data_IF_490469475637
#
_entry.id   IF_490469475637
#
_cell.length_a   1.000
_cell.length_b   1.000
_cell.length_c   1.000
_cell.angle_alpha   90.00
_cell.angle_beta   90.00
_cell.angle_gamma   90.00
#
_symmetry.space_group_name_H-M   'P 1'
#
loop_
_entity.id
_entity.type
_entity.pdbx_description
1 polymer ?
#
# COMPACT_ATOMS: atom_id res chain seq x y z
N UNK A 1 -12.41 -2.44 -23.75
CA UNK A 1 -11.03 -2.60 -23.07
C UNK A 1 -11.20 -3.82 -22.36
N UNK A 2 -10.32 -4.30 -21.73
CA UNK A 2 -10.22 -5.13 -21.54
C UNK A 2 -9.24 -5.10 -19.73
N UNK A 3 -9.89 -4.93 -18.52
CA UNK A 3 -9.59 -4.97 -17.15
C UNK A 3 -9.48 -6.34 -16.47
N UNK A 4 -8.62 -6.31 -15.97
CA UNK A 4 -8.46 -7.80 -14.51
C UNK A 4 -8.48 -6.94 -13.36
N UNK A 5 -9.56 -7.57 -12.42
CA UNK A 5 -9.97 -7.10 -11.04
C UNK A 5 -8.86 -7.85 -10.25
N UNK A 6 -7.58 -7.56 -9.43
CA UNK A 6 -6.70 -8.36 -8.60
C UNK A 6 -6.84 -7.43 -6.82
N UNK A 7 -7.10 -8.60 -5.84
CA UNK A 7 -7.38 -8.17 -4.86
C UNK A 7 -5.58 -8.44 -4.38
N UNK A 8 -4.89 -7.52 -3.95
CA UNK A 8 -3.40 -7.58 -3.55
C UNK A 8 -3.11 -7.48 -2.33
N UNK A 9 -1.75 -7.79 -1.64
CA UNK A 9 -1.59 -7.77 -0.20
C UNK A 9 -2.28 -9.72 0.35
N UNK A 10 -2.79 -10.11 -0.18
CA UNK A 10 -3.98 -11.33 -0.09
C UNK A 10 -3.79 -12.40 -0.85
N UNK A 11 -4.06 -13.81 0.17
CA UNK A 11 -4.24 -15.00 -0.64
C UNK A 11 -5.77 -15.61 -0.83
N UNK A 12 -6.54 -15.05 -0.52
CA UNK A 12 -8.06 -15.20 -0.71
C UNK A 12 -8.86 -13.66 -1.45
N UNK A 13 -9.94 -13.72 -2.04
CA UNK A 13 -10.55 -12.78 -2.79
C UNK A 13 -11.53 -12.13 -1.84
N UNK A 14 -11.87 -10.87 -2.03
CA UNK A 14 -12.63 -9.97 -1.19
C UNK A 14 -11.56 -9.06 0.04
N UNK A 15 -10.49 -9.51 0.21
CA UNK A 15 -9.51 -9.09 1.05
C UNK A 15 -8.43 -8.04 0.60
N UNK A 16 -7.68 -7.55 1.28
CA UNK A 16 -6.73 -7.11 0.61
C UNK A 16 -6.77 -5.61 -0.08
N UNK A 17 -6.18 -4.99 -0.78
CA UNK A 17 -6.86 -3.95 -1.92
C UNK A 17 -6.59 -4.31 -3.10
N UNK A 18 -8.17 -3.66 -3.23
CA UNK A 18 -8.22 -3.74 -5.04
C UNK A 18 -7.65 -3.18 -6.21
N UNK A 19 -7.14 -3.26 -6.98
CA UNK A 19 -6.75 -2.78 -8.02
C UNK A 19 -7.47 -3.37 -9.68
N UNK A 20 -7.43 -2.25 -10.69
CA UNK A 20 -7.99 -3.03 -12.01
C UNK A 20 -6.98 -2.50 -12.89
N UNK A 21 -6.37 -3.53 -13.67
CA UNK A 21 -5.18 -3.79 -14.39
C UNK A 21 -5.49 -3.68 -15.75
N UNK A 22 -5.26 -2.70 -16.65
CA UNK A 22 -5.12 -2.98 -17.99
C UNK A 22 -3.57 -3.22 -18.63
N UNK A 23 -3.72 -4.31 -19.59
CA UNK A 23 -2.43 -4.51 -20.48
C UNK A 23 -2.85 -3.73 -21.93
N UNK A 24 -2.16 -2.72 -22.19
CA UNK A 24 -2.11 -2.07 -23.32
C UNK A 24 -0.82 -1.69 -24.30
N UNK A 25 -1.18 -2.08 -25.66
CA UNK A 25 -0.34 -1.63 -26.79
C UNK A 25 0.31 -0.63 -27.16
N UNK A 26 -0.47 0.50 -26.37
CA UNK A 26 0.47 1.53 -26.15
C UNK A 26 -0.86 2.17 -24.94
N UNK A 27 -0.38 3.60 -24.42
CA UNK A 27 -1.20 4.27 -23.44
C UNK A 27 -2.13 5.07 -24.37
N UNK A 28 -3.07 4.69 -23.72
CA UNK A 28 -4.41 5.84 -23.65
C UNK A 28 -4.65 7.38 -23.68
N UNK A 29 -5.03 8.20 -24.00
CA UNK A 29 -4.86 9.98 -23.80
C UNK A 29 -4.71 9.67 -22.07
N UNK A 30 -4.72 10.52 -21.46
CA UNK A 30 -4.17 10.80 -19.86
C UNK A 30 -5.93 10.82 -19.21
N UNK A 31 -6.60 11.74 -19.90
CA UNK A 31 -8.41 12.13 -19.79
C UNK A 31 -8.88 10.85 -19.73
N UNK A 32 -8.51 10.07 -20.72
CA UNK A 32 -9.16 8.73 -20.81
C UNK A 32 -8.96 7.86 -20.05
N UNK A 33 -7.54 7.68 -19.47
CA UNK A 33 -7.32 6.60 -18.63
C UNK A 33 -7.96 6.98 -16.62
N UNK A 34 -7.69 8.35 -16.81
CA UNK A 34 -8.41 9.11 -15.70
C UNK A 34 -10.08 8.78 -15.40
N UNK A 35 -10.67 9.29 -16.81
CA UNK A 35 -11.88 8.56 -16.39
C UNK A 35 -12.45 6.90 -16.47
N UNK A 36 -11.72 6.00 -17.15
CA UNK A 36 -11.51 4.73 -16.50
C UNK A 36 -11.31 4.31 -14.86
N UNK A 37 -9.88 5.10 -14.52
CA UNK A 37 -9.99 4.81 -13.26
C UNK A 37 -11.22 4.93 -12.49
N UNK A 38 -11.69 6.43 -12.80
CA UNK A 38 -13.02 6.89 -11.94
C UNK A 38 -14.56 6.06 -11.83
N UNK A 39 -14.69 5.90 -13.05
CA UNK A 39 -15.37 4.34 -13.56
C UNK A 39 -15.46 2.96 -12.84
N UNK A 40 -14.19 2.85 -12.28
CA UNK A 40 -14.42 1.63 -12.09
C UNK A 40 -13.81 1.52 -10.13
N UNK A 41 -13.74 2.69 -9.84
CA UNK A 41 -14.29 3.46 -8.59
C UNK A 41 -13.27 2.44 -7.42
N UNK A 42 -12.27 1.41 -7.78
CA UNK A 42 -11.41 0.59 -6.83
C UNK A 42 -9.94 1.80 -6.46
N UNK A 43 -8.89 1.33 -5.38
CA UNK A 43 -8.28 2.75 -4.68
C UNK A 43 -7.39 3.07 -6.39
N UNK A 44 -7.05 2.31 -7.20
CA UNK A 44 -6.22 2.56 -7.85
C UNK A 44 -6.88 1.97 -9.64
N UNK A 45 -6.45 2.25 -10.36
CA UNK A 45 -6.65 1.19 -11.84
C UNK A 45 -5.20 1.71 -11.96
N UNK A 46 -4.07 0.47 -12.59
CA UNK A 46 -3.25 0.46 -13.37
C UNK A 46 -3.06 0.26 -14.93
N UNK A 47 -2.88 0.85 -15.69
CA UNK A 47 -2.51 1.06 -16.78
C UNK A 47 -0.88 0.16 -17.28
N UNK A 48 -0.85 -0.62 -17.57
CA UNK A 48 1.09 -1.11 -18.04
C UNK A 48 0.79 -1.47 -19.82
N UNK A 49 2.08 -0.80 -20.41
CA UNK A 49 2.39 -1.28 -21.73
C UNK A 49 3.79 -1.51 -21.66
N UNK A 50 4.11 -2.34 -22.29
CA UNK A 50 4.79 -3.71 -22.94
C UNK A 50 6.19 -2.95 -23.50
N UNK A 51 7.52 -2.61 -23.09
CA UNK A 51 8.60 -2.07 -23.93
C UNK A 51 9.45 -2.91 -23.97
N UNK A 52 9.08 -4.73 -24.11
CA UNK A 52 10.06 -5.82 -24.29
C UNK A 52 10.66 -6.49 -23.34
N UNK A 53 10.95 -7.49 -23.00
CA UNK A 53 11.73 -8.51 -22.64
C UNK A 53 11.64 -8.60 -20.90
N UNK A 54 10.29 -8.18 -20.75
CA UNK A 54 9.84 -8.21 -19.74
C UNK A 54 9.71 -7.06 -18.93
N UNK A 55 9.95 -6.08 -19.51
CA UNK A 55 9.89 -4.50 -19.24
C UNK A 55 8.70 -3.68 -19.68
N UNK A 56 8.29 -2.73 -19.04
CA UNK A 56 6.70 -2.11 -18.96
C UNK A 56 6.77 -1.00 -18.56
N UNK A 57 6.24 0.28 -19.16
CA UNK A 57 5.84 1.46 -18.56
C UNK A 57 4.59 1.50 -17.94
N UNK A 58 4.44 1.80 -16.50
CA UNK A 58 3.45 1.75 -15.67
C UNK A 58 2.69 2.80 -15.56
N UNK A 59 1.64 3.21 -15.28
CA UNK A 59 0.78 4.27 -14.76
C UNK A 59 -0.12 3.81 -13.66
N UNK A 60 -0.48 4.77 -12.62
CA UNK A 60 -1.72 4.48 -11.68
C UNK A 60 -2.67 5.77 -11.83
N UNK A 61 -3.79 5.56 -11.19
CA UNK A 61 -4.82 6.65 -11.25
C UNK A 61 -5.73 6.06 -10.05
N UNK A 62 -5.96 6.70 -9.16
CA UNK A 62 -6.43 7.13 -8.25
C UNK A 62 -8.13 7.50 -9.32
N UNK A 63 -9.55 7.42 -8.48
CA UNK A 63 -11.02 7.53 -9.27
C UNK A 63 -10.65 9.54 -9.36
N UNK A 64 -9.62 9.98 -8.79
CA UNK A 64 -9.29 11.51 -9.10
C UNK A 64 -8.29 11.99 -9.89
N UNK A 65 -6.94 11.19 -9.60
CA UNK A 65 -5.79 11.81 -10.01
C UNK A 65 -4.99 10.65 -10.37
N UNK A 66 -3.68 10.95 -10.98
CA UNK A 66 -2.47 10.28 -11.45
C UNK A 66 -1.36 9.84 -10.03
N UNK A 67 -1.28 8.99 -9.80
CA UNK A 67 0.13 9.19 -8.57
C UNK A 67 1.00 8.95 -8.98
N UNK A 68 2.23 9.16 -8.75
CA UNK A 68 3.83 8.80 -8.95
C UNK A 68 4.05 7.38 -8.79
N UNK A 69 3.41 6.78 -7.13
CA UNK A 69 3.84 5.59 -6.62
C UNK A 69 2.63 5.15 -6.06
N UNK A 70 2.32 3.43 -6.50
CA UNK A 70 1.48 2.70 -5.88
C UNK A 70 2.01 1.36 -5.85
N UNK A 71 2.16 0.77 -4.16
CA UNK A 71 2.82 -0.51 -4.06
C UNK A 71 1.89 -1.88 -4.28
N UNK A 72 0.49 -1.55 -4.34
CA UNK A 72 -0.81 -2.46 -4.41
C UNK A 72 -1.10 -2.88 -5.78
N UNK A 73 -0.83 -1.84 -6.51
CA UNK A 73 -1.55 -1.63 -7.97
C UNK A 73 -0.10 -2.51 -8.51
N UNK A 74 1.34 -1.59 -8.43
CA UNK A 74 2.04 -2.83 -8.97
C UNK A 74 2.43 -4.20 -8.65
N UNK A 75 1.81 -4.76 -7.58
CA UNK A 75 2.04 -6.34 -7.10
C UNK A 75 0.62 -6.36 -7.91
N UNK A 76 -0.31 -6.16 -8.09
CA UNK A 76 -1.45 -6.57 -9.03
C UNK A 76 -1.28 -6.66 -10.12
N UNK A 77 -0.18 -5.87 -10.99
CA UNK A 77 0.14 -5.48 -12.74
C UNK A 77 1.17 -6.78 -12.59
N UNK A 78 1.85 -6.57 -11.62
CA UNK A 78 3.06 -7.98 -11.84
C UNK A 78 2.50 -9.45 -11.52
N UNK A 79 1.44 -9.40 -10.74
CA UNK A 79 0.44 -11.00 -10.61
C UNK A 79 -0.46 -10.78 -11.64
N UNK A 80 -0.89 -10.31 -12.34
CA UNK A 80 -1.57 -10.37 -14.25
C UNK A 80 -0.53 -10.31 -14.99
N UNK A 81 0.78 -10.54 -15.10
CA UNK A 81 1.60 -10.63 -15.89
C UNK A 81 2.84 -12.05 -15.40
N UNK A 82 2.62 -12.95 -14.61
CA UNK A 82 3.14 -13.94 -13.74
C UNK A 82 3.94 -13.59 -12.74
N UNK A 83 3.92 -12.52 -12.50
CA UNK A 83 4.41 -12.18 -10.54
C UNK A 83 5.91 -11.48 -11.16
N UNK A 84 6.81 -12.06 -12.35
CA UNK A 84 8.23 -11.51 -12.33
C UNK A 84 8.09 -10.15 -13.31
N UNK A 85 8.49 -8.56 -13.33
CA UNK A 85 8.54 -7.77 -14.23
C UNK A 85 9.19 -6.42 -13.67
N UNK A 86 9.84 -5.47 -14.59
CA UNK A 86 10.10 -4.45 -14.91
C UNK A 86 9.32 -3.53 -14.93
N UNK A 87 9.35 -1.97 -13.61
CA UNK A 87 8.51 -1.23 -14.05
C UNK A 87 9.30 -0.21 -14.58
N UNK A 88 9.17 0.83 -15.16
CA UNK A 88 8.87 2.14 -15.65
C UNK A 88 8.22 3.31 -15.21
N UNK A 89 8.46 3.86 -13.94
CA UNK A 89 7.10 4.76 -13.77
C UNK A 89 7.80 5.81 -13.32
N UNK A 90 6.72 7.29 -13.08
CA UNK A 90 7.40 8.51 -12.97
C UNK A 90 7.90 8.73 -11.56
N UNK A 91 8.05 7.82 -11.01
CA UNK A 91 8.69 7.53 -9.24
C UNK A 91 10.43 6.64 -9.91
N UNK A 92 10.73 6.63 -10.84
CA UNK A 92 11.79 5.01 -11.40
C UNK A 92 11.60 3.90 -11.43
N UNK A 93 12.38 3.30 -11.51
CA UNK A 93 12.30 1.57 -11.96
C UNK A 93 11.75 1.01 -10.65
N UNK A 94 11.11 0.18 -11.11
CA UNK A 94 10.64 -1.06 -10.11
C UNK A 94 10.97 -2.05 -10.29
N UNK A 95 11.32 -3.16 -9.24
CA UNK A 95 11.58 -4.49 -9.67
C UNK A 95 10.44 -5.11 -9.10
N UNK A 96 9.55 -6.15 -9.75
CA UNK A 96 8.80 -6.96 -9.05
C UNK A 96 9.98 -8.44 -9.63
N UNK A 97 9.94 -9.48 -8.10
CA UNK A 97 10.28 -11.23 -8.44
C UNK A 97 9.57 -11.70 -7.82
N UNK A 98 8.88 -13.29 -8.49
CA UNK A 98 8.19 -13.53 -8.00
C UNK A 98 8.66 -15.10 -7.33
N UNK A 99 8.23 -15.48 -6.09
CA UNK A 99 9.22 -16.32 -5.35
C UNK A 99 8.42 -17.37 -4.60
N UNK A 100 7.91 -18.07 -4.33
CA UNK A 100 6.54 -18.95 -3.74
C UNK A 100 5.41 -19.14 -3.96
N UNK A 101 5.02 -17.88 -4.34
CA UNK A 101 3.66 -17.77 -4.28
C UNK A 101 3.40 -16.29 -3.91
N UNK A 102 4.62 -15.40 -3.92
CA UNK A 102 4.78 -14.22 -3.30
C UNK A 102 5.55 -13.44 -4.44
N UNK A 103 5.13 -11.72 -4.22
CA UNK A 103 5.50 -11.01 -5.26
C UNK A 103 6.25 -10.08 -4.52
N UNK A 104 7.56 -10.37 -4.21
CA UNK A 104 8.62 -8.99 -3.97
C UNK A 104 8.73 -7.86 -5.00
N UNK A 105 9.19 -6.65 -4.06
CA UNK A 105 8.98 -5.36 -4.69
C UNK A 105 10.20 -5.06 -3.55
N UNK A 106 10.83 -3.64 -4.34
CA UNK A 106 12.16 -3.25 -3.86
C UNK A 106 11.74 -1.67 -3.68
N UNK A 107 11.32 -1.52 -2.20
CA UNK A 107 11.60 0.09 -2.38
C UNK A 107 12.60 0.89 -1.16
N UNK A 108 12.47 1.73 -1.11
CA UNK A 108 13.23 2.65 -0.16
C UNK A 108 13.00 2.45 0.84
N UNK A 109 13.81 2.49 1.95
CA UNK A 109 13.34 2.66 3.68
C UNK A 109 13.36 4.58 4.00
N UNK A 110 12.04 4.86 5.00
CA UNK A 110 11.80 6.10 5.35
C UNK A 110 11.69 5.76 6.80
N UNK A 111 13.12 5.54 7.53
CA UNK A 111 12.84 5.56 8.71
C UNK A 111 12.37 7.00 9.53
N UNK A 112 11.71 6.82 10.69
CA UNK A 112 10.68 7.68 11.35
C UNK A 112 11.28 8.95 11.61
N UNK A 113 10.91 9.88 11.60
CA UNK A 113 11.68 11.07 12.84
C UNK A 113 10.84 11.26 13.97
N UNK A 114 10.84 11.26 15.58
CA UNK A 114 10.36 11.79 15.91
C UNK A 114 9.66 12.80 16.26
N UNK A 115 8.45 13.15 16.22
CA UNK A 115 7.99 14.27 16.50
C UNK A 115 6.85 14.44 17.51
N UNK A 116 6.55 15.58 17.98
CA UNK A 116 5.02 16.07 18.58
C UNK A 116 3.77 16.09 17.68
N UNK A 117 2.71 15.32 17.94
CA UNK A 117 1.82 15.53 17.12
C UNK A 117 1.17 17.16 17.24
N UNK A 118 0.77 18.23 16.21
CA UNK A 118 0.55 19.50 16.49
C UNK A 118 -0.62 19.27 17.07
N UNK A 119 -2.09 18.38 16.88
CA UNK A 119 -2.95 18.00 17.79
C UNK A 119 -3.10 16.22 17.62
N UNK A 120 -3.86 15.69 18.99
CA UNK A 120 -4.05 14.19 19.28
C UNK A 120 -5.64 14.06 18.88
N UNK A 121 -5.53 13.66 17.61
CA UNK A 121 -6.91 12.91 17.26
C UNK A 121 -7.60 12.19 18.24
N UNK A 122 -8.79 12.04 18.24
CA UNK A 122 -9.49 10.67 19.03
C UNK A 122 -8.92 9.59 18.59
N UNK A 123 -9.17 8.97 20.13
CA UNK A 123 -8.53 7.50 20.36
C UNK A 123 -7.01 7.40 20.57
N UNK A 124 -6.18 8.79 20.13
CA UNK A 124 -4.92 8.28 20.51
C UNK A 124 -4.37 8.72 21.55
N UNK A 125 -4.68 9.27 22.63
CA UNK A 125 -4.26 9.85 23.92
C UNK A 125 -3.04 8.98 24.58
N UNK A 126 -3.21 7.72 24.62
CA UNK A 126 -2.56 6.40 24.95
C UNK A 126 -1.58 6.33 24.93
N UNK A 127 -0.84 6.74 23.14
CA UNK A 127 0.06 6.67 22.15
C UNK A 127 1.40 6.50 22.92
N UNK A 128 2.19 5.92 22.36
CA UNK A 128 3.56 5.27 22.96
C UNK A 128 4.62 6.06 22.72
N UNK A 129 4.03 6.43 21.17
CA UNK A 129 5.17 7.27 20.34
C UNK A 129 4.57 7.67 19.55
N UNK A 130 5.38 9.29 19.08
CA UNK A 130 4.86 9.61 17.72
C UNK A 130 6.09 10.42 16.96
N UNK A 131 5.58 10.74 15.51
CA UNK A 131 6.67 10.87 14.28
C UNK A 131 6.26 11.03 13.56
N UNK A 132 6.78 11.12 12.44
CA UNK A 132 6.59 10.93 10.50
C UNK A 132 7.35 10.19 10.04
N UNK A 133 7.30 9.95 8.92
CA UNK A 133 8.31 9.02 7.81
C UNK A 133 7.44 9.64 6.46
N UNK A 134 8.44 9.93 5.49
CA UNK A 134 7.93 10.52 3.95
C UNK A 134 6.54 11.73 4.26
N UNK A 135 5.56 11.61 3.95
CA UNK A 135 4.39 12.42 3.99
C UNK A 135 3.49 11.93 5.03
N UNK A 136 3.73 11.07 5.66
CA UNK A 136 2.55 10.63 6.83
C UNK A 136 2.89 10.70 8.57
N UNK A 137 2.08 11.03 9.02
CA UNK A 137 2.51 10.58 10.73
C UNK A 137 2.03 9.11 10.91
N UNK A 138 3.32 8.87 11.53
CA UNK A 138 3.39 7.74 12.45
C UNK A 138 3.12 7.61 13.88
N UNK A 139 2.20 7.17 14.69
CA UNK A 139 1.75 7.01 15.68
C UNK A 139 1.87 5.03 16.35
N UNK A 140 2.28 4.77 17.39
CA UNK A 140 2.34 3.88 18.16
C UNK A 140 1.38 3.92 18.87
N UNK A 141 0.64 2.92 19.11
CA UNK A 141 -0.49 2.68 20.01
C UNK A 141 -0.20 1.51 20.66
N UNK A 142 -0.30 1.41 22.23
CA UNK A 142 -0.35 0.38 23.08
C UNK A 142 -0.40 -1.26 22.91
N UNK A 143 -1.58 -1.51 21.99
CA UNK A 143 -1.95 -2.60 21.80
C UNK A 143 -2.54 -3.05 20.10
N UNK A 144 -2.57 -3.90 19.93
CA UNK A 144 -2.85 -4.49 18.62
C UNK A 144 -4.09 -4.24 18.54
N UNK A 145 -4.95 -4.25 19.60
CA UNK A 145 -6.28 -4.40 19.96
C UNK A 145 -7.10 -2.61 19.76
N UNK A 146 -6.10 -1.89 20.43
CA UNK A 146 -6.57 -0.39 20.42
C UNK A 146 -6.43 0.35 18.59
N UNK A 147 -5.19 -0.76 18.08
CA UNK A 147 -5.14 -0.54 16.44
C UNK A 147 -6.76 -0.66 15.75
N UNK A 148 -7.16 -1.79 16.48
CA UNK A 148 -8.21 -2.49 15.67
C UNK A 148 -9.60 -1.78 15.98
N UNK A 149 -9.73 -2.08 17.27
CA UNK A 149 -11.08 -0.85 17.72
C UNK A 149 -11.01 0.48 17.46
N UNK A 150 -9.86 0.88 17.00
CA UNK A 150 -9.47 2.75 16.86
C UNK A 150 -10.86 3.48 15.51
N UNK A 151 -11.58 4.12 16.45
CA UNK A 151 -12.95 4.78 15.42
C UNK A 151 -11.96 5.97 14.89
N UNK A 152 -11.33 6.10 13.74
CA UNK A 152 -10.56 7.09 13.40
C UNK A 152 -11.37 8.48 13.46
N UNK A 153 -10.79 9.89 14.16
CA UNK A 153 -11.83 11.15 13.87
C UNK A 153 -10.53 11.90 12.38
N UNK A 154 -11.42 11.25 11.25
CA UNK A 154 -11.06 11.68 10.28
C UNK A 154 -10.59 13.29 9.57
N UNK A 155 -11.52 13.83 10.49
CA UNK A 155 -11.29 15.66 10.43
C UNK A 155 -10.16 16.06 11.53
N UNK A 156 -9.88 15.25 12.91
CA UNK A 156 -8.70 15.57 13.58
C UNK A 156 -7.60 15.42 12.50
N UNK A 157 -7.34 13.98 11.47
CA UNK A 157 -6.53 13.04 11.09
C UNK A 157 -6.02 14.24 10.37
N UNK A 158 -7.06 15.02 9.45
CA UNK A 158 -6.72 15.84 8.29
C UNK A 158 -6.25 17.15 8.91
N UNK A 159 -6.54 17.67 10.01
CA UNK A 159 -6.04 18.75 10.39
C UNK A 159 -4.52 18.93 11.11
N UNK A 160 -4.33 17.35 10.91
CA UNK A 160 -2.58 16.92 11.21
C UNK A 160 -1.32 17.85 9.93
N UNK A 161 -2.22 17.96 8.75
CA UNK A 161 -1.52 18.68 7.39
C UNK A 161 -0.30 17.96 6.44
N UNK A 162 -0.40 16.77 6.47
CA UNK A 162 0.13 15.87 6.36
C UNK A 162 -0.86 15.18 5.63
N UNK A 163 -0.12 14.03 4.34
CA UNK A 163 -0.84 13.16 3.41
C UNK A 163 -2.09 11.95 4.29
N UNK A 164 -1.33 11.64 5.46
CA UNK A 164 -2.17 10.75 6.09
C UNK A 164 -1.46 10.32 7.48
N UNK A 165 -1.85 9.47 8.02
CA UNK A 165 -1.92 8.95 9.46
C UNK A 165 -1.50 6.98 9.27
N UNK A 166 -0.32 7.20 9.67
CA UNK A 166 -0.03 5.40 9.97
C UNK A 166 -0.15 4.96 11.89
N UNK A 167 -1.37 4.64 11.76
CA UNK A 167 -1.33 4.05 12.98
C UNK A 167 -0.72 2.39 12.91
N UNK A 168 -0.15 2.03 14.36
CA UNK A 168 0.45 1.01 14.83
C UNK A 168 0.58 0.34 15.89
N UNK A 169 0.41 -1.09 16.27
CA UNK A 169 1.20 -1.49 17.01
C UNK A 169 2.11 -2.90 17.07
N UNK A 170 2.50 -3.26 18.26
CA UNK A 170 2.85 -4.94 18.17
C UNK A 170 1.95 -5.49 18.27
N UNK A 171 1.97 -6.66 17.15
CA UNK A 171 1.15 -8.18 17.10
C UNK A 171 1.35 -8.72 18.16
N UNK A 172 -0.33 -9.32 18.33
CA UNK A 172 -0.67 -10.78 19.22
C UNK A 172 0.02 -11.45 19.89
N UNK A 173 1.00 -11.88 20.37
CA UNK A 173 1.92 -13.11 20.69
C UNK A 173 0.47 -14.30 20.00
N UNK A 174 1.53 -15.28 19.06
CA UNK A 174 0.91 -16.03 18.51
C UNK A 174 -0.25 -15.90 17.31
N UNK A 175 0.04 -14.34 16.84
CA UNK A 175 -1.13 -14.09 15.80
C UNK A 175 -0.72 -14.55 14.69
N UNK A 176 0.71 -14.75 14.48
CA UNK A 176 1.59 -14.70 13.43
C UNK A 176 2.24 -13.49 12.57
N UNK A 177 1.75 -12.36 13.33
CA UNK A 177 2.14 -11.27 12.63
C UNK A 177 3.14 -10.82 13.92
N UNK A 178 4.09 -9.76 13.37
CA UNK A 178 5.19 -8.89 14.32
C UNK A 178 4.48 -7.59 14.65
N UNK A 179 3.60 -6.72 13.54
CA UNK A 179 3.13 -5.87 14.03
C UNK A 179 1.73 -5.70 12.97
N UNK A 180 0.84 -4.65 13.82
CA UNK A 180 -0.67 -3.96 12.93
C UNK A 180 -0.30 -2.95 12.95
N UNK A 181 -1.36 -2.38 11.94
CA UNK A 181 -1.56 -1.39 11.52
C UNK A 181 -2.78 -1.14 10.81
N UNK A 182 -3.20 0.35 10.92
CA UNK A 182 -3.99 0.97 9.45
C UNK A 182 -3.50 2.07 9.36
N UNK A 183 -3.85 2.71 8.20
CA UNK A 183 -3.13 3.90 7.34
C UNK A 183 -4.59 4.98 6.95
N UNK A 184 -4.80 6.30 6.98
CA UNK A 184 -6.18 6.78 7.15
C UNK A 184 -5.15 8.22 6.20
N UNK A 185 -6.05 8.83 4.93
CA UNK A 185 -5.72 9.88 4.18
C UNK A 185 -6.23 10.27 3.93
N UNK A 186 -7.05 10.84 4.57
CA UNK A 186 -8.22 12.18 4.12
C UNK A 186 -8.11 13.03 3.54
N UNK A 187 -6.83 13.81 3.68
CA UNK A 187 -5.97 14.25 3.05
C UNK A 187 -5.92 14.04 1.11
N UNK A 188 -6.17 13.16 0.93
CA UNK A 188 -5.76 12.39 -0.52
C UNK A 188 -7.43 11.91 -0.70
N UNK A 189 -8.47 11.94 0.38
CA UNK A 189 -9.25 11.93 -0.64
C UNK A 189 -9.38 9.94 -0.18
N UNK A 190 -8.66 9.28 0.64
CA UNK A 190 -8.91 8.05 1.39
C UNK A 190 -8.88 8.03 2.56
N UNK A 191 -10.10 8.11 3.10
CA UNK A 191 -10.41 8.14 4.34
C UNK A 191 -9.72 7.19 5.19
N UNK A 192 -9.67 5.51 4.48
CA UNK A 192 -8.91 4.07 5.36
C UNK A 192 -8.53 3.61 4.02
N UNK A 193 -6.99 3.38 3.56
CA UNK A 193 -6.88 2.30 2.81
C UNK A 193 -6.70 1.01 2.95
N UNK A 194 -6.97 -0.24 2.42
CA UNK A 194 -7.05 -1.03 2.54
C UNK A 194 -5.73 -1.67 2.73
N UNK A 195 -4.38 -1.83 2.01
CA UNK A 195 -3.53 -1.71 2.48
C UNK A 195 -2.44 -1.34 1.53
N UNK A 196 -1.25 -0.81 2.49
CA UNK A 196 -0.62 0.78 2.12
C UNK A 196 0.64 -0.04 1.87
N UNK A 197 1.08 0.01 0.88
CA UNK A 197 2.35 -0.38 0.17
C UNK A 197 3.49 0.69 1.09
N UNK A 198 3.24 1.63 0.45
CA UNK A 198 4.44 2.91 0.92
C UNK A 198 4.35 2.90 2.34
N UNK A 199 3.34 2.59 3.09
CA UNK A 199 3.13 2.72 4.86
C UNK A 199 4.57 1.76 4.97
N UNK A 200 4.58 0.36 4.37
CA UNK A 200 5.90 -0.05 4.82
C UNK A 200 7.34 -0.02 4.80
N UNK A 201 7.32 1.06 3.90
CA UNK A 201 8.77 1.85 3.70
C UNK A 201 9.16 2.43 5.07
N UNK A 202 8.13 2.50 5.73
CA UNK A 202 8.42 3.65 7.35
C UNK A 202 8.20 2.17 8.12
N UNK A 203 7.12 1.80 8.28
CA UNK A 203 6.73 0.51 9.43
C UNK A 203 7.70 -0.35 9.76
N UNK A 204 9.06 -0.90 8.35
CA UNK A 204 9.78 -2.14 8.39
C UNK A 204 11.19 -1.18 9.19
N UNK A 205 11.52 -0.21 8.76
CA UNK A 205 12.74 0.32 9.43
C UNK A 205 12.45 0.42 11.28
N UNK A 206 10.97 0.96 11.38
CA UNK A 206 10.30 1.34 12.82
C UNK A 206 10.32 0.17 13.32
N UNK A 207 9.82 -1.29 12.98
CA UNK A 207 9.75 -2.36 13.66
C UNK A 207 10.52 -3.04 13.98
N UNK A 208 11.70 -3.09 12.54
CA UNK A 208 12.90 -3.52 12.64
C UNK A 208 13.73 -3.17 13.99
N UNK A 209 14.01 -1.72 14.21
CA UNK A 209 14.84 -1.41 14.97
C UNK A 209 14.32 -1.63 16.98
N UNK A 210 12.79 -2.26 16.48
CA UNK A 210 11.84 -2.21 18.45
C UNK A 210 12.16 -4.10 18.43
N UNK A 211 12.23 -4.56 17.80
CA UNK A 211 12.40 -6.31 17.22
C UNK A 211 13.79 -6.91 17.05
N UNK A 212 14.34 -5.50 16.96
CA UNK A 212 15.50 -6.86 16.96
C UNK A 212 15.96 -7.50 15.43
N UNK A 213 14.95 -7.40 14.71
CA UNK A 213 15.52 -8.23 13.14
C UNK A 213 14.82 -7.37 12.25
N UNK A 214 15.39 -7.80 10.77
CA UNK A 214 15.01 -7.20 9.62
C UNK A 214 13.71 -7.83 9.34
N UNK A 215 13.24 -9.18 9.25
CA UNK A 215 12.43 -9.78 8.52
C UNK A 215 11.10 -9.92 9.62
N UNK A 216 9.66 -9.32 9.31
CA UNK A 216 8.76 -9.00 9.65
C UNK A 216 7.39 -9.57 9.23
N UNK A 217 6.46 -9.76 9.46
CA UNK A 217 5.06 -9.57 8.54
C UNK A 217 3.98 -9.16 9.37
N UNK A 218 3.74 -7.70 8.78
CA UNK A 218 2.67 -6.61 9.12
C UNK A 218 0.96 -7.32 9.07
N UNK A 219 0.35 -7.20 9.57
CA UNK A 219 -0.87 -7.12 9.32
C UNK A 219 -1.43 -5.56 9.29
N UNK A 220 -2.15 -5.52 7.80
CA UNK A 220 -3.21 -3.91 8.12
C UNK A 220 -4.58 -4.28 8.28
N UNK A 221 -5.32 -4.02 9.50
CA UNK A 221 -6.23 -4.49 10.53
C UNK A 221 -7.58 -3.54 9.52
N UNK A 222 -7.66 -3.02 8.22
CA UNK A 222 -8.43 -2.19 8.15
C UNK A 222 -9.88 -3.30 7.63
N UNK A 223 -10.71 -3.00 7.23
CA UNK A 223 -12.44 -3.78 6.71
C UNK A 223 -11.77 -4.94 6.11
N UNK A 224 -11.30 -4.78 4.90
CA UNK A 224 -10.22 -5.40 3.92
C UNK A 224 -9.80 -7.01 4.45
N UNK A 225 -8.74 -6.39 5.32
CA UNK A 225 -7.00 -6.60 6.09
C UNK A 225 -6.59 -7.22 4.70
N UNK A 226 -5.07 -7.15 5.08
CA UNK A 226 -3.91 -7.75 4.28
C UNK A 226 -2.74 -7.90 4.87
N UNK A 227 -1.78 -8.98 4.06
CA UNK A 227 -0.69 -9.00 5.03
C UNK A 227 0.42 -9.01 4.11
N UNK A 228 1.54 -8.89 4.95
CA UNK A 228 2.69 -8.03 3.96
C UNK A 228 3.72 -8.68 4.63
N UNK A 229 4.78 -9.12 3.78
CA UNK A 229 5.98 -9.45 4.25
C UNK A 229 7.15 -8.43 4.34
N UNK A 230 8.00 -7.84 5.26
CA UNK A 230 8.98 -6.91 4.86
C UNK A 230 10.02 -7.26 5.34
N UNK A 231 11.10 -7.06 4.58
CA UNK A 231 13.06 -7.19 4.63
C UNK A 231 13.75 -5.82 4.49
N UNK A 232 13.87 -5.56 5.95
CA UNK A 232 14.69 -3.98 5.86
C UNK A 232 16.42 -4.37 5.28
N UNK A 233 16.58 -3.93 4.24
CA UNK A 233 18.19 -4.40 3.64
C UNK A 233 18.86 -3.04 3.44
N UNK A 234 19.20 -2.61 4.74
CA UNK A 234 19.92 -1.08 4.39
C UNK A 234 19.20 0.18 4.59
N UNK A 235 19.19 0.47 3.14
CA UNK A 235 18.40 1.60 3.05
C UNK A 235 17.16 1.15 2.39
N UNK A 236 16.86 -0.04 1.87
CA UNK A 236 15.90 -0.70 1.34
C UNK A 236 14.84 -1.08 1.82
N UNK A 237 13.99 -1.27 1.62
CA UNK A 237 12.21 -2.60 2.12
C UNK A 237 12.33 -3.07 0.70
N UNK A 238 12.52 -4.34 0.85
CA UNK A 238 11.59 -5.49 0.11
C UNK A 238 10.17 -5.63 0.68
N UNK A 239 9.51 -5.68 0.06
CA UNK A 239 8.42 -5.89 0.41
C UNK A 239 7.42 -7.08 -0.30
N UNK A 240 6.77 -7.87 0.08
CA UNK A 240 6.21 -9.36 -0.27
C UNK A 240 4.96 -9.09 -0.02
N UNK A 241 4.53 -9.63 -1.52
CA UNK A 241 2.58 -9.88 -0.92
C UNK A 241 2.28 -10.65 -1.85
N UNK A 242 1.12 -11.46 -1.47
CA UNK A 242 0.47 -12.32 -2.44
C UNK A 242 -1.16 -11.34 -2.93
N UNK A 243 -1.24 -12.22 -4.29
CA UNK A 243 -2.73 -11.40 -4.98
C UNK A 243 -3.39 -12.31 -5.54
N UNK A 244 -4.48 -12.03 -5.91
CA UNK A 244 -5.77 -12.94 -6.11
C UNK A 244 -6.68 -12.44 -7.09
N UNK A 245 -6.89 -12.92 -8.51
CA UNK A 245 -7.67 -12.35 -9.14
C UNK A 245 -9.47 -12.79 -9.13
N UNK A 246 -10.12 -11.50 -8.55
CA UNK A 246 -11.47 -11.63 -8.49
C UNK A 246 -12.43 -11.73 -10.04
N UNK A 247 -11.88 -10.55 -10.70
CA UNK A 247 -13.16 -10.87 -12.05
C UNK A 247 -12.04 -10.20 -13.69
N UNK A 248 -12.87 -10.39 -14.19
CA UNK A 248 -12.51 -10.29 -15.63
C UNK A 248 -13.67 -8.79 -16.34
N UNK A 249 -13.32 -7.73 -15.99
CA UNK A 249 -13.88 -6.59 -16.65
C UNK A 249 -13.64 -6.61 -18.48
N UNK A 250 -14.57 -6.14 -19.22
CA UNK A 250 -14.85 -5.80 -20.51
C UNK A 250 -15.36 -4.28 -20.83
N UNK A 251 -15.13 -3.54 -21.13
CA UNK A 251 -15.71 -2.18 -20.75
C UNK A 251 -15.58 -1.80 -22.29
N UNK A 252 -17.22 -1.54 -22.87
CA UNK A 252 -17.90 -1.31 -24.03
C UNK A 252 -17.55 0.25 -24.45
N UNK A 253 -15.96 0.79 -23.89
CA UNK A 253 -15.94 1.88 -24.74
C UNK A 253 -14.41 2.17 -25.53
#
# INVERSE_FOLDING_TARGET
MRLTVVDAFTDRPFSGNPAAVALLEAFDPEDRMQAIAAEMNLSEAAFAVPRGAGEYDLRWFTPSTEVDLCGHATLATAHVLGGAAVFHTRSGRLTCTAAGGWIEMDFPAWPATEAALPSVPGGMERRLWSGFAGDDWLVELPSAADVRDLVPDLAGIAALGRRGLVVTAAGDAGSGFDFVSRVFGPNVGVPEDPVTGSARCALAPFWASRLGRSELTGYQASRRGGTVRVRLDGERVVLAGQAVTVSRVELAV
#
